data_IF_206784086195
#
_entry.id   IF_206784086195
#
_cell.length_a   1.000
_cell.length_b   1.000
_cell.length_c   1.000
_cell.angle_alpha   90.00
_cell.angle_beta   90.00
_cell.angle_gamma   90.00
#
_symmetry.space_group_name_H-M   'P 1'
#
loop_
_entity.id
_entity.type
_entity.pdbx_description
1 polymer ?
#
# COMPACT_ATOMS: atom_id res chain seq x y z
N UNK A 1 -68.86 -58.13 9.32
CA UNK A 1 -68.95 -56.88 10.19
C UNK A 1 -67.35 -56.64 10.70
N UNK A 2 -67.08 -55.72 9.94
CA UNK A 2 -65.20 -54.75 9.60
C UNK A 2 -65.60 -53.76 10.55
N UNK A 3 -65.06 -53.51 11.78
CA UNK A 3 -64.62 -52.48 12.55
C UNK A 3 -64.06 -51.48 11.59
N UNK A 4 -63.97 -50.28 11.41
CA UNK A 4 -63.02 -49.56 10.52
C UNK A 4 -62.65 -48.40 11.90
N UNK A 5 -61.43 -48.39 12.22
CA UNK A 5 -60.73 -47.63 13.84
C UNK A 5 -59.88 -46.28 12.67
N UNK A 6 -60.70 -45.53 13.20
CA UNK A 6 -60.53 -43.63 12.50
C UNK A 6 -59.47 -43.59 13.34
N UNK A 7 -58.09 -42.96 12.65
CA UNK A 7 -56.88 -42.85 13.36
C UNK A 7 -56.81 -41.37 13.58
N UNK A 8 -57.15 -40.87 14.40
CA UNK A 8 -56.91 -39.10 14.92
C UNK A 8 -55.99 -38.62 14.55
N UNK A 9 -55.46 -37.57 13.62
CA UNK A 9 -53.94 -37.20 13.30
C UNK A 9 -54.09 -36.01 14.07
N UNK A 10 -53.33 -36.17 15.83
CA UNK A 10 -53.45 -35.07 16.31
C UNK A 10 -52.20 -33.93 15.29
N UNK A 11 -52.35 -32.80 14.83
CA UNK A 11 -51.83 -31.99 14.03
C UNK A 11 -50.84 -30.88 15.07
N UNK A 12 -49.90 -31.03 15.38
CA UNK A 12 -48.76 -30.32 16.51
C UNK A 12 -48.87 -28.94 15.08
N UNK A 13 -49.51 -28.00 15.86
CA UNK A 13 -49.40 -26.62 15.56
C UNK A 13 -48.53 -25.61 16.12
N UNK A 14 -47.02 -25.86 15.89
CA UNK A 14 -46.36 -25.48 15.94
C UNK A 14 -46.26 -23.79 15.85
N UNK A 15 -46.82 -23.02 16.85
CA UNK A 15 -47.34 -21.44 16.67
C UNK A 15 -45.74 -21.06 16.68
N UNK A 16 -44.98 -20.66 15.80
CA UNK A 16 -43.51 -20.28 15.89
C UNK A 16 -44.17 -18.55 16.00
N UNK A 17 -44.11 -18.28 16.92
CA UNK A 17 -44.41 -16.22 17.01
C UNK A 17 -43.12 -15.75 17.17
N UNK A 18 -42.46 -15.86 15.72
CA UNK A 18 -41.25 -14.97 15.46
C UNK A 18 -41.60 -13.06 15.43
N UNK A 19 -42.41 -13.12 16.04
CA UNK A 19 -43.12 -11.29 16.19
C UNK A 19 -41.70 -10.69 17.27
N UNK A 20 -40.37 -11.14 17.15
CA UNK A 20 -39.26 -10.21 17.98
C UNK A 20 -38.50 -9.05 17.62
N UNK A 21 -39.58 -8.17 17.51
CA UNK A 21 -38.66 -6.86 16.60
C UNK A 21 -37.49 -6.05 18.27
N UNK A 22 -36.64 -5.73 17.55
CA UNK A 22 -35.47 -5.13 18.11
C UNK A 22 -36.41 -3.86 18.90
N UNK A 23 -35.81 -3.47 20.21
CA UNK A 23 -36.13 -2.27 20.86
C UNK A 23 -35.27 -1.23 20.65
N UNK A 24 -35.78 0.21 20.75
CA UNK A 24 -35.27 1.26 20.28
C UNK A 24 -33.73 1.20 21.13
N UNK A 25 -34.03 0.59 22.54
CA UNK A 25 -33.10 0.82 23.23
C UNK A 25 -32.04 -0.49 23.34
N UNK A 26 -31.96 -1.73 22.87
CA UNK A 26 -31.15 -2.17 22.34
C UNK A 26 -30.13 -1.48 21.20
N UNK A 27 -30.83 -0.98 19.79
CA UNK A 27 -30.41 -0.73 19.04
C UNK A 27 -29.02 0.71 19.71
N UNK A 28 -29.96 1.58 20.35
CA UNK A 28 -29.21 2.56 21.35
C UNK A 28 -27.87 1.91 21.48
N UNK A 29 -28.22 1.13 22.46
CA UNK A 29 -27.01 0.23 23.39
C UNK A 29 -26.26 -0.14 22.63
N UNK A 30 -25.67 -0.67 21.09
CA UNK A 30 -25.17 -0.87 20.23
C UNK A 30 -24.42 0.16 19.61
N UNK A 31 -24.95 0.95 19.20
CA UNK A 31 -24.20 2.21 18.59
C UNK A 31 -23.32 3.29 19.57
N UNK A 32 -23.65 3.11 20.78
CA UNK A 32 -22.73 3.64 22.02
C UNK A 32 -21.67 2.85 21.96
N UNK A 33 -21.87 1.52 22.27
CA UNK A 33 -20.70 0.78 22.37
C UNK A 33 -20.06 0.95 21.34
N UNK A 34 -20.55 0.92 19.76
CA UNK A 34 -19.50 1.12 18.43
C UNK A 34 -18.95 2.26 18.37
N UNK A 35 -19.73 3.44 18.91
CA UNK A 35 -18.98 4.58 18.53
C UNK A 35 -17.54 5.07 19.84
N UNK A 36 -17.48 4.41 21.31
CA UNK A 36 -16.72 4.36 22.00
C UNK A 36 -15.42 3.56 21.39
N UNK A 37 -15.75 2.34 20.95
CA UNK A 37 -14.84 1.49 20.07
C UNK A 37 -14.36 2.06 19.47
N UNK A 38 -15.09 2.43 18.02
CA UNK A 38 -14.52 2.91 17.02
C UNK A 38 -13.24 4.56 17.31
N UNK A 39 -14.04 5.26 18.20
CA UNK A 39 -13.10 6.71 18.96
C UNK A 39 -11.41 6.33 19.05
N UNK A 40 -11.24 5.06 19.26
CA UNK A 40 -10.18 4.50 19.95
C UNK A 40 -9.10 4.06 18.62
N UNK A 41 -10.10 3.07 17.90
CA UNK A 41 -9.49 2.40 16.59
C UNK A 41 -8.92 2.65 15.97
N UNK A 42 -10.16 3.93 15.08
CA UNK A 42 -9.94 4.75 13.94
C UNK A 42 -8.59 5.84 14.19
N UNK A 43 -7.91 6.20 14.98
CA UNK A 43 -6.84 6.96 14.86
C UNK A 43 -5.76 6.14 15.17
N UNK A 44 -5.69 4.78 15.88
CA UNK A 44 -4.75 4.13 15.64
C UNK A 44 -4.59 3.38 14.14
N UNK A 45 -5.49 2.74 13.48
CA UNK A 45 -5.43 2.36 11.93
C UNK A 45 -4.88 3.14 11.29
N UNK A 46 -5.19 5.10 11.09
CA UNK A 46 -4.45 5.21 10.44
C UNK A 46 -3.21 5.26 10.50
N UNK A 47 -2.79 5.38 11.50
CA UNK A 47 -1.28 5.44 12.21
C UNK A 47 -0.78 4.29 11.38
N UNK A 48 -0.77 3.28 11.38
CA UNK A 48 -0.50 1.46 11.39
C UNK A 48 -0.52 1.63 9.76
N UNK A 49 -1.60 2.07 9.18
CA UNK A 49 -1.83 2.58 7.20
C UNK A 49 -0.57 3.34 6.82
N UNK A 50 -0.18 4.54 7.90
CA UNK A 50 0.98 5.46 7.67
C UNK A 50 2.41 4.65 7.83
N UNK A 51 2.61 4.23 8.73
CA UNK A 51 3.71 3.14 8.87
C UNK A 51 4.03 2.82 7.42
N UNK A 52 3.04 1.79 7.46
CA UNK A 52 2.96 0.45 5.93
C UNK A 52 3.39 1.39 4.81
N UNK A 53 2.93 2.01 4.50
CA UNK A 53 3.08 3.05 3.35
C UNK A 53 4.39 3.90 3.03
N UNK A 54 4.94 3.97 4.42
CA UNK A 54 6.36 4.50 4.41
C UNK A 54 7.31 3.40 4.29
N UNK A 55 6.79 2.27 5.08
CA UNK A 55 7.80 1.18 4.75
C UNK A 55 7.86 0.57 3.36
N UNK A 56 6.77 0.65 2.91
CA UNK A 56 6.89 0.37 1.18
C UNK A 56 7.21 1.12 0.47
N UNK A 57 7.60 2.56 0.98
CA UNK A 57 8.63 3.20 -0.31
C UNK A 57 10.17 2.83 0.18
N UNK A 58 10.30 2.79 1.58
CA UNK A 58 11.69 2.42 2.06
C UNK A 58 12.01 1.17 1.27
N UNK A 59 11.40 0.14 1.28
CA UNK A 59 11.76 -1.17 0.64
C UNK A 59 11.68 -0.72 -0.61
N UNK A 60 11.06 0.12 -1.29
CA UNK A 60 10.91 0.12 -2.90
C UNK A 60 12.16 1.05 -3.35
N UNK A 61 12.58 1.92 -2.57
CA UNK A 61 13.97 2.26 -2.54
C UNK A 61 15.59 1.54 -2.52
N UNK A 62 15.18 0.68 -1.68
CA UNK A 62 16.34 -0.17 -1.54
C UNK A 62 16.20 -1.00 -2.60
N UNK A 63 15.18 -1.49 -3.07
CA UNK A 63 15.04 -2.02 -4.52
C UNK A 63 15.53 -1.36 -5.54
N UNK A 64 15.67 -0.41 -5.77
CA UNK A 64 16.09 0.50 -6.86
C UNK A 64 17.52 0.94 -6.66
N UNK A 65 18.13 1.06 -5.21
CA UNK A 65 19.45 1.19 -4.99
C UNK A 65 20.03 0.02 -5.75
N UNK A 66 19.60 -1.46 -5.20
CA UNK A 66 20.15 -2.72 -5.42
C UNK A 66 20.29 -2.80 -7.66
N UNK A 67 19.26 -2.25 -7.82
CA UNK A 67 19.29 -2.36 -9.98
C UNK A 67 20.31 -1.28 -9.82
N UNK A 68 20.40 0.08 -9.49
CA UNK A 68 21.33 0.93 -9.83
C UNK A 68 22.86 0.32 -9.89
N UNK A 69 22.97 -0.37 -8.65
CA UNK A 69 24.09 -1.07 -8.47
C UNK A 69 24.41 -1.95 -9.12
N UNK A 70 23.41 -2.85 -9.68
CA UNK A 70 23.54 -3.92 -10.69
C UNK A 70 23.63 -3.02 -12.26
N UNK A 71 23.19 -2.06 -12.80
CA UNK A 71 23.34 -1.47 -13.97
C UNK A 71 24.99 -0.90 -13.94
N UNK A 72 25.14 -0.33 -12.72
CA UNK A 72 26.48 0.12 -12.20
C UNK A 72 27.86 -1.30 -12.53
N UNK A 73 27.40 -1.80 -12.34
CA UNK A 73 28.21 -3.02 -12.50
C UNK A 73 28.62 -3.85 -13.96
N UNK A 74 27.16 -3.47 -14.79
CA UNK A 74 27.31 -3.86 -15.92
C UNK A 74 27.85 -2.89 -17.12
N UNK A 75 28.01 -1.77 -16.79
CA UNK A 75 27.87 -0.23 -17.19
C UNK A 75 28.77 0.27 -17.22
N UNK A 76 29.50 0.42 -15.78
CA UNK A 76 30.21 1.21 -15.07
C UNK A 76 29.80 3.18 -14.67
N UNK A 77 29.07 2.93 -14.80
CA UNK A 77 27.71 4.69 -14.46
C UNK A 77 26.36 3.61 -14.22
N UNK A 78 25.50 4.69 -13.71
CA UNK A 78 24.35 4.74 -13.13
C UNK A 78 23.08 5.15 -14.12
N UNK A 79 23.57 5.41 -15.39
CA UNK A 79 22.81 5.93 -16.40
C UNK A 79 23.46 6.04 -18.05
N UNK A 80 23.07 5.49 -19.11
CA UNK A 80 23.59 5.55 -20.65
C UNK A 80 22.57 6.15 -21.06
N UNK A 81 22.72 7.17 -22.17
CA UNK A 81 22.29 7.69 -23.27
C UNK A 81 23.04 7.50 -24.72
N UNK A 82 22.64 6.98 -25.83
CA UNK A 82 23.26 6.95 -26.48
C UNK A 82 24.67 6.49 -26.61
N UNK A 83 24.81 5.36 -25.63
CA UNK A 83 25.99 4.52 -26.21
C UNK A 83 26.89 4.66 -24.61
N UNK A 84 27.05 6.54 -24.39
CA UNK A 84 27.88 6.73 -23.29
C UNK A 84 27.38 7.04 -22.22
N UNK A 85 27.64 7.08 -20.98
CA UNK A 85 27.73 7.65 -19.61
C UNK A 85 26.92 8.94 -19.23
N UNK A 86 25.80 9.44 -18.89
CA UNK A 86 25.23 10.68 -18.83
C UNK A 86 24.23 11.14 -17.42
N UNK A 87 24.30 12.20 -17.92
CA UNK A 87 23.23 12.77 -16.74
C UNK A 87 21.82 12.39 -16.43
N UNK A 88 20.34 12.14 -15.87
CA UNK A 88 19.27 11.85 -15.89
C UNK A 88 18.48 12.17 -14.97
N UNK A 89 16.98 12.55 -14.87
CA UNK A 89 16.42 12.37 -14.30
C UNK A 89 15.21 11.61 -14.30
N UNK A 90 14.97 10.35 -14.04
CA UNK A 90 14.10 9.68 -14.28
C UNK A 90 12.68 9.27 -13.44
N UNK A 91 11.47 10.02 -14.05
CA UNK A 91 10.55 10.02 -12.76
C UNK A 91 9.50 9.38 -13.63
N UNK A 92 8.91 8.59 -12.21
CA UNK A 92 7.71 7.98 -12.16
C UNK A 92 7.90 6.47 -12.57
N UNK A 93 7.22 5.62 -12.14
CA UNK A 93 7.47 4.28 -12.43
C UNK A 93 7.55 3.75 -13.72
N UNK A 94 7.15 4.13 -14.34
CA UNK A 94 7.03 3.61 -16.10
C UNK A 94 8.30 3.73 -16.47
N UNK A 95 8.53 5.46 -16.52
CA UNK A 95 9.75 5.58 -16.90
C UNK A 95 11.23 5.03 -16.18
N UNK A 96 11.12 4.98 -15.08
CA UNK A 96 11.81 4.31 -13.99
C UNK A 96 12.23 2.46 -14.83
N UNK A 97 11.15 1.81 -14.35
CA UNK A 97 10.59 0.14 -15.27
C UNK A 97 11.27 0.06 -16.67
N UNK A 98 11.27 1.44 -17.39
CA UNK A 98 11.77 1.01 -18.88
C UNK A 98 13.45 1.32 -18.83
N UNK A 99 13.99 1.75 -17.91
CA UNK A 99 15.10 2.01 -17.56
C UNK A 99 15.72 0.80 -17.10
N UNK A 100 15.35 0.44 -15.75
CA UNK A 100 15.45 -0.63 -14.92
C UNK A 100 14.15 -1.54 -15.00
N UNK A 101 14.40 -2.52 -15.55
CA UNK A 101 13.34 -3.55 -15.87
C UNK A 101 12.94 -4.00 -14.56
N UNK A 102 13.61 -4.62 -13.87
CA UNK A 102 13.81 -5.40 -12.14
C UNK A 102 12.67 -4.10 -11.67
N UNK A 103 12.73 -2.93 -11.26
CA UNK A 103 11.88 -2.10 -10.48
C UNK A 103 10.36 -2.44 -10.87
N UNK A 104 9.65 -3.16 -10.09
CA UNK A 104 8.30 -3.44 -10.39
C UNK A 104 7.77 -2.87 -8.60
N UNK A 105 7.26 -1.88 -8.38
CA UNK A 105 7.01 -1.48 -6.82
C UNK A 105 5.14 -1.91 -6.83
N UNK A 106 4.44 -2.13 -8.52
CA UNK A 106 3.34 -1.97 -7.99
C UNK A 106 2.16 -0.86 -9.07
N UNK A 107 1.59 -0.93 -9.32
CA UNK A 107 0.60 -0.07 -10.27
C UNK A 107 0.70 1.50 -9.47
N UNK A 108 1.06 2.18 -10.10
CA UNK A 108 1.07 3.46 -10.10
C UNK A 108 0.17 4.50 -9.37
N UNK A 109 -1.07 3.71 -9.75
CA UNK A 109 -2.48 4.45 -9.36
C UNK A 109 -2.62 4.24 -7.81
N UNK A 110 -2.23 2.83 -7.58
CA UNK A 110 -2.52 2.60 -5.96
C UNK A 110 -1.32 2.92 -4.70
N UNK A 111 -0.40 3.19 -5.59
CA UNK A 111 1.17 4.06 -5.15
C UNK A 111 0.83 5.10 -4.02
N UNK A 112 1.30 4.98 -2.81
CA UNK A 112 1.18 6.03 -1.99
C UNK A 112 2.35 7.02 -2.19
N UNK A 113 3.70 7.05 -2.95
CA UNK A 113 4.99 7.97 -2.84
C UNK A 113 4.87 7.75 -5.01
N UNK A 114 5.80 8.86 -5.26
CA UNK A 114 6.04 9.27 -6.76
C UNK A 114 7.50 8.32 -6.49
N UNK A 115 8.29 7.93 -7.28
CA UNK A 115 9.50 7.60 -7.37
C UNK A 115 10.37 8.35 -8.41
N UNK A 116 11.65 8.57 -8.25
CA UNK A 116 12.64 9.40 -9.00
C UNK A 116 13.55 9.15 -8.84
N UNK A 117 14.36 9.14 -9.92
CA UNK A 117 15.84 8.59 -9.91
C UNK A 117 16.74 9.88 -10.67
N UNK A 118 17.73 10.42 -9.55
CA UNK A 118 18.56 11.41 -10.03
C UNK A 118 19.80 11.00 -10.56
N UNK A 119 20.31 10.96 -11.14
CA UNK A 119 21.76 10.54 -11.67
C UNK A 119 22.85 11.88 -12.36
N UNK A 120 23.95 12.01 -11.79
CA UNK A 120 24.88 13.00 -11.63
C UNK A 120 26.36 12.66 -11.50
N UNK A 121 26.77 13.93 -12.41
CA UNK A 121 28.27 13.39 -12.33
C UNK A 121 29.26 13.11 -13.48
N UNK A 122 30.24 12.65 -13.54
CA UNK A 122 31.14 12.37 -14.65
C UNK A 122 31.29 10.86 -15.18
N UNK A 123 31.27 10.77 -15.79
CA UNK A 123 31.77 9.03 -16.44
C UNK A 123 32.69 8.57 -15.19
N UNK A 124 33.62 9.31 -15.03
CA UNK A 124 34.26 8.76 -14.05
C UNK A 124 34.35 8.64 -12.46
N UNK A 125 32.87 9.32 -12.41
CA UNK A 125 32.11 9.60 -10.93
C UNK A 125 30.99 10.03 -11.00
N UNK A 126 30.30 9.08 -11.81
CA UNK A 126 29.12 9.10 -11.55
C UNK A 126 28.25 8.90 -10.12
N UNK A 127 27.19 9.62 -9.53
CA UNK A 127 26.44 9.38 -8.59
C UNK A 127 24.62 8.81 -8.83
N UNK A 128 24.69 8.58 -7.90
CA UNK A 128 22.77 8.84 -8.44
C UNK A 128 21.87 9.06 -6.97
N UNK A 129 20.78 9.15 -7.07
CA UNK A 129 20.07 9.23 -5.54
C UNK A 129 18.36 8.71 -5.92
N UNK A 130 18.09 8.06 -5.68
CA UNK A 130 16.76 7.45 -5.19
C UNK A 130 16.08 8.26 -4.42
N UNK A 131 14.99 8.92 -4.83
CA UNK A 131 13.88 9.48 -4.39
C UNK A 131 12.49 8.91 -4.49
N UNK A 132 11.63 8.37 -3.06
CA UNK A 132 10.34 8.89 -3.00
C UNK A 132 9.63 9.88 -2.53
N UNK A 133 8.68 10.74 -2.58
CA UNK A 133 7.70 11.60 -2.59
C UNK A 133 6.40 11.14 -2.54
N UNK A 134 5.60 11.54 -1.22
CA UNK A 134 4.48 11.16 -0.58
C UNK A 134 3.68 11.71 -1.54
N UNK A 135 2.69 11.24 -2.63
CA UNK A 135 1.62 11.84 -3.04
C UNK A 135 0.71 13.12 -2.65
N UNK A 136 0.73 13.90 -3.17
CA UNK A 136 -0.63 14.88 -3.04
C UNK A 136 -1.88 14.43 -2.74
N UNK A 137 -2.61 14.34 -1.44
CA UNK A 137 -3.79 14.31 -0.65
C UNK A 137 -3.80 12.39 -0.07
N UNK A 138 -2.50 12.04 -0.17
CA UNK A 138 -2.38 10.91 0.80
C UNK A 138 -1.98 11.13 2.36
N UNK A 139 -2.10 9.88 2.58
CA UNK A 139 -2.24 10.13 4.24
C UNK A 139 -0.15 9.74 4.78
N UNK A 140 0.83 10.19 3.49
CA UNK A 140 1.83 10.45 3.78
C UNK A 140 2.05 11.51 2.64
N UNK A 141 1.46 12.67 2.26
CA UNK A 141 1.78 13.64 1.79
C UNK A 141 2.56 14.41 2.21
N UNK A 142 3.54 14.66 1.52
CA UNK A 142 4.67 15.83 2.54
C UNK A 142 6.18 14.78 2.91
N UNK A 143 6.20 13.29 2.75
CA UNK A 143 6.83 12.49 3.34
C UNK A 143 8.61 12.36 2.15
N UNK A 144 9.04 12.18 2.62
CA UNK A 144 10.20 12.18 1.73
C UNK A 144 11.64 10.89 1.76
N UNK A 145 11.92 10.27 1.16
CA UNK A 145 12.83 9.39 1.21
C UNK A 145 13.74 9.57 0.60
N UNK A 146 15.00 9.26 0.67
CA UNK A 146 16.05 9.20 -0.45
C UNK A 146 16.88 8.58 0.01
N UNK A 147 17.84 8.08 -0.85
CA UNK A 147 18.96 7.22 -0.57
C UNK A 147 19.62 7.13 -2.32
N UNK A 148 21.11 7.43 -1.99
CA UNK A 148 22.10 7.41 -2.60
C UNK A 148 23.54 5.98 -2.61
N UNK A 149 24.20 5.68 -3.40
CA UNK A 149 24.89 5.00 -3.66
C UNK A 149 26.10 5.02 -2.27
N UNK A 150 26.20 5.89 -1.31
CA UNK A 150 26.62 6.18 -0.25
C UNK A 150 26.10 5.43 0.74
N UNK A 151 24.97 5.15 0.93
CA UNK A 151 23.90 4.64 1.46
C UNK A 151 23.21 5.70 2.53
N UNK A 152 23.71 7.25 2.07
CA UNK A 152 22.80 8.23 2.65
C UNK A 152 21.25 8.55 2.45
N UNK A 153 20.49 8.71 3.67
CA UNK A 153 19.25 8.73 3.54
C UNK A 153 18.76 10.71 3.63
N UNK A 154 19.91 11.27 4.11
CA UNK A 154 19.44 13.09 3.40
C UNK A 154 18.99 12.86 2.44
N UNK A 155 17.64 13.88 2.49
CA UNK A 155 17.30 14.62 1.24
C UNK A 155 17.77 16.19 0.83
N UNK A 156 18.27 16.56 -0.17
CA UNK A 156 18.79 17.73 0.12
C UNK A 156 17.28 18.90 0.10
#
# INVERSE_FOLDING_TARGET
MQTVLHRKKAGHNLNVNTNGGFTLVELLIVIAIIGILAGIAVPLFLGERTKAATTEAKSNIQALRLLEEQFFAENSCYYRSSGSCANATITGVSSIHAFLPGFRPGDDTSLKFNYKIVVSGTPSASAYRAEATGKSGSIVAGGRFCLDQDNSTVCP
#
